data_IF_706759153754
#
_entry.id   IF_706759153754
#
_cell.length_a   1.000
_cell.length_b   1.000
_cell.length_c   1.000
_cell.angle_alpha   90.00
_cell.angle_beta   90.00
_cell.angle_gamma   90.00
#
_symmetry.space_group_name_H-M   'P 1'
#
loop_
_entity.id
_entity.type
_entity.pdbx_description
1 polymer ?
#
# COMPACT_ATOMS: atom_id res chain seq x y z
N UNK A 1 -19.58 -24.03 -5.09
CA UNK A 1 -18.57 -23.86 -6.71
C UNK A 1 -19.37 -22.61 -7.80
N UNK A 2 -20.55 -23.20 -8.35
CA UNK A 2 -20.81 -22.56 -9.47
C UNK A 2 -21.51 -21.15 -8.93
N UNK A 3 -22.16 -20.97 -8.16
CA UNK A 3 -22.73 -19.49 -7.88
C UNK A 3 -21.70 -18.69 -6.94
N UNK A 4 -20.90 -19.21 -6.19
CA UNK A 4 -19.64 -18.24 -5.89
C UNK A 4 -18.81 -18.06 -6.74
N UNK A 5 -18.63 -19.00 -7.86
CA UNK A 5 -17.45 -18.85 -9.13
C UNK A 5 -18.32 -17.55 -9.80
N UNK A 6 -19.51 -17.35 -10.09
CA UNK A 6 -20.29 -16.58 -10.51
C UNK A 6 -20.10 -15.12 -10.15
N UNK A 7 -20.64 -15.20 -8.66
CA UNK A 7 -21.09 -13.85 -8.04
C UNK A 7 -19.50 -12.78 -8.24
N UNK A 8 -18.46 -14.13 -7.94
CA UNK A 8 -16.86 -13.02 -8.12
C UNK A 8 -16.68 -12.79 -9.03
N UNK A 9 -16.58 -13.68 -10.61
CA UNK A 9 -16.86 -13.37 -11.68
C UNK A 9 -17.53 -11.88 -11.82
N UNK A 10 -18.75 -12.03 -11.54
CA UNK A 10 -19.80 -10.38 -12.08
C UNK A 10 -18.83 -9.35 -10.96
N UNK A 11 -18.36 -9.01 -9.77
CA UNK A 11 -17.43 -8.59 -8.94
C UNK A 11 -16.09 -8.01 -10.03
N UNK A 12 -15.25 -9.17 -10.09
CA UNK A 12 -14.14 -8.78 -11.35
C UNK A 12 -14.59 -7.99 -12.14
N UNK A 13 -15.23 -8.95 -13.07
CA UNK A 13 -16.34 -7.46 -14.33
C UNK A 13 -16.60 -5.84 -13.85
N UNK A 14 -17.20 -5.99 -12.99
CA UNK A 14 -17.34 -4.75 -12.29
C UNK A 14 -17.00 -3.92 -11.75
N UNK A 15 -15.83 -4.39 -11.22
CA UNK A 15 -14.48 -3.48 -10.88
C UNK A 15 -13.58 -3.47 -12.22
N UNK A 16 -13.26 -4.05 -12.97
CA UNK A 16 -12.56 -3.85 -14.16
C UNK A 16 -13.11 -3.09 -15.21
N UNK A 17 -14.35 -2.81 -14.93
CA UNK A 17 -15.24 -1.71 -15.34
C UNK A 17 -14.68 -0.64 -15.16
N UNK A 18 -14.61 -0.39 -14.04
CA UNK A 18 -14.02 0.37 -13.07
C UNK A 18 -12.74 1.39 -13.45
N UNK A 19 -12.34 0.05 -13.91
CA UNK A 19 -10.89 0.06 -13.93
C UNK A 19 -10.53 0.99 -15.26
N UNK A 20 -11.16 0.41 -16.37
CA UNK A 20 -11.37 0.95 -17.76
C UNK A 20 -11.99 2.18 -17.55
N UNK A 21 -12.54 2.34 -17.23
CA UNK A 21 -13.22 3.96 -16.60
C UNK A 21 -12.06 4.96 -16.46
N UNK A 22 -11.10 4.76 -15.61
CA UNK A 22 -10.58 5.72 -15.04
C UNK A 22 -8.75 5.97 -15.94
N UNK A 23 -8.79 4.57 -16.68
CA UNK A 23 -7.70 4.55 -17.99
C UNK A 23 -8.26 5.09 -19.02
N UNK A 24 -9.70 5.32 -19.42
CA UNK A 24 -10.26 6.33 -20.27
C UNK A 24 -10.27 7.93 -20.46
N UNK A 25 -10.51 8.28 -18.91
CA UNK A 25 -10.91 9.24 -18.18
C UNK A 25 -9.76 9.94 -17.15
N UNK A 26 -8.88 9.32 -17.19
CA UNK A 26 -7.15 9.49 -15.88
C UNK A 26 -7.50 11.34 -15.33
N UNK A 27 -7.60 12.19 -16.18
CA UNK A 27 -7.67 13.77 -16.14
C UNK A 27 -8.46 14.06 -14.99
N UNK A 28 -9.88 13.56 -15.52
CA UNK A 28 -11.05 13.84 -14.78
C UNK A 28 -11.09 12.92 -13.57
N UNK A 29 -10.39 11.84 -13.48
CA UNK A 29 -10.25 11.40 -12.21
C UNK A 29 -9.97 12.05 -11.06
N UNK A 30 -9.12 12.56 -11.26
CA UNK A 30 -7.67 13.14 -10.69
C UNK A 30 -8.33 14.53 -10.08
N UNK A 31 -8.97 15.14 -11.45
CA UNK A 31 -9.67 16.30 -11.01
C UNK A 31 -10.50 16.34 -9.93
N UNK A 32 -11.92 15.05 -10.21
CA UNK A 32 -12.56 14.89 -9.28
C UNK A 32 -11.82 14.68 -7.50
N UNK A 33 -10.58 13.93 -7.53
CA UNK A 33 -10.09 13.82 -6.38
C UNK A 33 -9.78 14.93 -5.60
N UNK A 34 -8.85 15.58 -6.52
CA UNK A 34 -8.33 17.07 -5.90
C UNK A 34 -9.52 18.21 -5.53
N UNK A 35 -10.39 18.12 -5.97
CA UNK A 35 -11.81 18.68 -5.72
C UNK A 35 -12.62 18.25 -4.29
N UNK A 36 -12.46 16.93 -4.02
CA UNK A 36 -12.71 16.28 -2.79
C UNK A 36 -11.42 16.91 -1.68
N UNK A 37 -10.61 16.90 -2.02
CA UNK A 37 -9.33 16.72 -1.25
C UNK A 37 -9.29 18.17 -0.72
N UNK A 38 -9.63 19.43 -1.40
CA UNK A 38 -9.19 20.86 -1.40
C UNK A 38 -10.72 21.17 -0.81
N UNK A 39 -11.96 20.71 -1.25
CA UNK A 39 -13.25 21.00 -0.31
C UNK A 39 -12.84 20.11 1.36
N UNK A 40 -12.65 19.13 1.52
CA UNK A 40 -12.22 18.22 2.70
C UNK A 40 -11.06 18.66 3.64
N UNK A 41 -10.31 19.09 3.02
CA UNK A 41 -9.13 20.16 3.93
C UNK A 41 -9.68 21.37 4.37
N UNK A 42 -10.50 22.11 3.56
CA UNK A 42 -10.55 23.65 4.11
C UNK A 42 -10.61 23.74 5.14
N UNK A 43 -11.36 23.06 5.77
CA UNK A 43 -11.48 23.52 7.42
C UNK A 43 -10.75 23.03 8.35
N UNK A 44 -9.70 22.38 8.00
CA UNK A 44 -8.26 22.12 8.99
C UNK A 44 -7.84 23.11 9.14
N UNK A 45 -7.06 23.57 10.15
CA UNK A 45 -5.74 24.28 10.59
C UNK A 45 -4.72 24.65 9.22
N UNK A 46 -4.03 23.61 8.40
CA UNK A 46 -3.14 23.50 7.51
C UNK A 46 -4.13 24.20 5.99
N UNK A 47 -5.55 23.62 5.85
CA UNK A 47 -6.72 23.97 5.10
C UNK A 47 -6.33 25.94 5.01
N UNK A 48 -6.76 26.03 6.61
CA UNK A 48 -7.02 27.85 6.61
C UNK A 48 -5.60 28.35 6.26
N UNK A 49 -4.79 27.77 6.81
CA UNK A 49 -3.46 28.40 6.31
C UNK A 49 -2.83 28.92 5.01
N UNK A 50 -3.57 27.77 3.97
CA UNK A 50 -3.09 27.97 2.34
C UNK A 50 -4.14 28.83 1.71
N UNK A 51 -5.18 28.68 2.55
CA UNK A 51 -6.95 29.54 1.94
C UNK A 51 -7.38 28.09 0.77
N UNK A 52 -7.57 26.95 1.47
CA UNK A 52 -7.96 25.94 0.83
C UNK A 52 -9.42 26.39 0.23
N UNK A 53 -10.63 27.28 0.72
CA UNK A 53 -11.59 27.22 -0.01
C UNK A 53 -11.80 28.23 -0.95
N UNK A 54 -10.48 28.74 -1.38
CA UNK A 54 -10.16 30.06 -2.29
C UNK A 54 -9.62 29.14 -3.73
N UNK A 55 -8.82 27.81 -3.39
CA UNK A 55 -8.41 27.00 -4.41
C UNK A 55 -9.07 26.21 -5.05
N UNK A 56 -9.36 26.59 -6.35
CA UNK A 56 -10.42 26.23 -7.45
C UNK A 56 -9.37 25.57 -8.83
N UNK A 57 -8.41 25.20 -8.63
CA UNK A 57 -7.53 24.88 -9.88
C UNK A 57 -5.81 24.01 -9.37
N UNK A 58 -5.58 23.02 -9.82
CA UNK A 58 -4.04 22.61 -9.77
C UNK A 58 -3.43 23.61 -9.50
N UNK A 59 -3.30 24.69 -10.61
CA UNK A 59 -2.21 25.34 -10.79
C UNK A 59 -2.52 26.48 -9.97
N UNK A 60 -3.53 27.21 -9.17
CA UNK A 60 -3.30 27.75 -7.96
C UNK A 60 -3.33 27.07 -6.68
N UNK A 61 -3.36 25.64 -6.83
CA UNK A 61 -2.82 24.68 -5.74
C UNK A 61 -1.24 24.71 -5.64
N UNK A 62 -0.59 24.45 -6.59
CA UNK A 62 0.84 24.39 -6.69
C UNK A 62 1.17 26.51 -6.66
N UNK A 63 0.59 26.92 -7.07
CA UNK A 63 1.24 28.25 -6.19
C UNK A 63 1.41 28.53 -5.52
N UNK A 64 0.42 28.06 -4.02
CA UNK A 64 -0.10 28.64 -3.08
C UNK A 64 1.03 27.67 -1.91
N UNK A 65 0.93 26.47 -2.11
CA UNK A 65 1.44 25.34 -1.43
C UNK A 65 2.75 24.82 -1.21
N UNK A 66 3.80 25.37 -0.91
CA UNK A 66 4.75 24.43 -0.92
C UNK A 66 4.60 22.71 -0.79
N UNK A 67 5.81 22.18 -1.68
CA UNK A 67 5.97 20.90 -1.83
C UNK A 67 6.59 20.58 -0.31
N UNK A 68 5.87 19.78 0.56
CA UNK A 68 5.90 19.40 1.62
C UNK A 68 6.98 17.94 1.99
N UNK A 69 7.88 17.90 2.97
CA UNK A 69 8.77 17.08 3.51
C UNK A 69 7.85 16.63 5.23
N UNK A 70 8.64 15.04 5.01
CA UNK A 70 8.06 15.15 6.87
C UNK A 70 8.28 15.94 8.07
N UNK A 71 9.67 16.35 7.68
CA UNK A 71 9.88 17.51 8.80
C UNK A 71 9.34 18.91 8.72
N UNK A 72 8.42 18.95 7.64
CA UNK A 72 7.73 20.24 7.91
C UNK A 72 6.60 20.02 8.35
N UNK A 73 5.37 18.66 7.96
CA UNK A 73 4.19 18.26 8.52
C UNK A 73 4.51 17.71 10.04
N UNK A 74 6.02 17.46 10.46
CA UNK A 74 5.93 16.64 11.97
C UNK A 74 5.45 17.68 12.97
N UNK A 75 5.59 18.54 12.78
CA UNK A 75 4.86 18.76 14.07
C UNK A 75 3.43 18.87 14.53
N UNK A 76 2.84 18.97 13.32
CA UNK A 76 1.20 18.92 13.41
C UNK A 76 0.78 17.53 13.59
N UNK A 77 1.45 16.53 13.05
CA UNK A 77 1.57 15.25 13.41
C UNK A 77 1.83 14.96 14.77
N UNK A 78 3.01 15.69 15.86
CA UNK A 78 3.13 15.44 16.64
C UNK A 78 2.00 15.95 17.53
N UNK A 79 1.25 16.80 16.99
CA UNK A 79 0.19 17.65 17.80
C UNK A 79 -1.39 16.67 17.68
N UNK A 80 -1.10 16.22 16.70
CA UNK A 80 -2.33 14.51 16.17
C UNK A 80 -1.89 13.79 17.04
N UNK A 81 -0.86 13.08 17.18
CA UNK A 81 -0.52 12.42 18.00
C UNK A 81 -0.75 12.38 19.60
N UNK A 82 -0.66 13.89 20.19
CA UNK A 82 -1.45 14.13 21.35
C UNK A 82 -2.99 14.38 21.50
N UNK A 83 -3.67 14.10 20.52
CA UNK A 83 -5.07 13.84 20.23
C UNK A 83 -5.55 15.66 20.04
N UNK A 84 -5.20 15.90 19.58
CA UNK A 84 -5.50 17.48 18.25
C UNK A 84 -5.84 16.75 17.42
N UNK A 85 -7.28 17.60 16.84
CA UNK A 85 -8.13 17.34 15.92
C UNK A 85 -7.79 18.53 14.93
N UNK A 86 -8.00 17.86 13.43
CA UNK A 86 -8.93 18.95 12.82
C UNK A 86 -7.52 19.49 12.00
N UNK A 87 -5.96 19.14 11.98
CA UNK A 87 -4.95 19.82 11.93
C UNK A 87 -4.43 19.88 10.50
N UNK A 88 -4.30 18.32 9.99
CA UNK A 88 -3.72 18.10 8.61
C UNK A 88 -5.13 17.75 7.97
N UNK A 89 -5.82 16.51 8.38
CA UNK A 89 -7.33 16.02 8.24
C UNK A 89 -8.19 16.33 9.00
N UNK A 90 -9.36 16.81 8.68
CA UNK A 90 -10.78 16.41 9.45
C UNK A 90 -11.12 15.29 9.80
N UNK A 91 -10.94 13.71 9.97
CA UNK A 91 -11.23 12.79 10.30
C UNK A 91 -10.57 12.51 11.89
N UNK A 92 -11.04 11.62 12.18
CA UNK A 92 -10.19 11.40 13.48
C UNK A 92 -9.32 10.03 13.63
N UNK A 93 -7.98 11.17 13.41
CA UNK A 93 -6.92 9.98 13.28
C UNK A 93 -6.45 9.26 14.72
N UNK A 94 -6.75 7.95 14.64
CA UNK A 94 -5.89 6.84 15.52
C UNK A 94 -4.83 6.30 15.51
N UNK A 95 -4.26 6.67 14.45
CA UNK A 95 -3.66 5.39 13.50
C UNK A 95 -2.29 5.97 12.99
N UNK A 96 -1.38 6.42 13.39
CA UNK A 96 -0.06 6.44 12.90
C UNK A 96 0.86 5.25 12.20
N UNK A 97 1.01 4.64 10.96
CA UNK A 97 1.62 4.67 10.03
C UNK A 97 3.17 4.78 10.49
N UNK A 98 4.41 3.77 10.94
CA UNK A 98 5.83 3.58 11.14
C UNK A 98 6.05 3.86 9.57
N UNK A 99 6.94 4.67 9.89
CA UNK A 99 7.94 4.73 8.74
C UNK A 99 9.48 4.36 8.56
N UNK A 100 9.82 3.65 8.12
CA UNK A 100 11.66 3.22 8.22
C UNK A 100 12.55 4.78 7.42
N UNK A 101 12.45 6.12 7.91
CA UNK A 101 13.13 7.17 6.94
C UNK A 101 14.39 7.13 7.23
N UNK A 102 15.15 6.93 6.01
CA UNK A 102 16.87 6.93 6.19
C UNK A 102 17.72 7.94 6.97
N UNK A 103 17.12 9.21 7.44
CA UNK A 103 17.34 10.13 7.73
C UNK A 103 17.03 10.75 8.89
N UNK A 104 18.57 10.70 9.86
CA UNK A 104 18.25 11.12 11.90
C UNK A 104 17.66 9.88 12.60
N UNK A 105 17.95 8.55 12.40
CA UNK A 105 17.44 7.73 13.53
C UNK A 105 16.11 7.85 14.34
N UNK A 106 15.05 8.95 13.58
CA UNK A 106 13.57 8.78 14.08
C UNK A 106 12.22 8.28 13.08
N UNK A 107 11.74 7.96 13.16
CA UNK A 107 11.02 7.47 12.80
C UNK A 107 9.92 8.15 12.21
N UNK A 108 9.44 8.17 10.59
CA UNK A 108 8.12 8.82 10.58
C UNK A 108 7.17 8.45 10.88
N UNK A 109 6.07 9.06 11.12
CA UNK A 109 4.39 8.51 11.76
C UNK A 109 3.63 9.44 11.13
N UNK A 110 3.20 8.43 9.90
CA UNK A 110 2.18 9.00 8.79
C UNK A 110 0.28 8.75 8.95
N UNK A 111 0.32 9.55 9.14
CA UNK A 111 -1.47 9.56 9.73
C UNK A 111 -2.37 8.96 8.61
N UNK A 112 -3.08 7.87 9.42
CA UNK A 112 -3.99 6.79 8.52
C UNK A 112 -5.24 7.13 8.91
N UNK A 113 -6.12 7.78 7.81
CA UNK A 113 -7.71 8.25 7.89
C UNK A 113 -8.20 6.69 8.06
N UNK A 114 -9.86 6.63 7.91
CA UNK A 114 -10.97 5.44 7.72
C UNK A 114 -10.72 5.69 5.99
N UNK A 115 -11.11 6.84 5.96
CA UNK A 115 -10.42 6.85 4.02
C UNK A 115 -9.94 6.39 3.62
N UNK A 116 -8.21 6.67 3.87
CA UNK A 116 -6.87 5.92 3.72
C UNK A 116 -7.35 4.52 4.05
N UNK A 117 -7.65 4.04 4.67
CA UNK A 117 -7.85 2.00 5.21
C UNK A 117 -9.16 1.95 3.73
N UNK A 118 -10.01 2.48 4.11
CA UNK A 118 -10.94 2.05 2.72
C UNK A 118 -10.88 2.10 1.46
N UNK A 119 -11.19 3.66 1.29
CA UNK A 119 -10.76 3.82 -0.20
C UNK A 119 -9.10 4.09 -0.73
N UNK A 120 -8.21 4.07 0.00
CA UNK A 120 -7.36 3.54 -0.77
C UNK A 120 -6.27 2.22 -0.24
N UNK A 121 -5.72 1.47 0.43
CA UNK A 121 -5.36 0.15 1.20
C UNK A 121 -5.80 -0.48 0.60
N UNK A 122 -7.69 -1.13 1.20
CA UNK A 122 -8.10 -1.93 1.37
C UNK A 122 -8.89 -2.27 -0.42
N UNK A 123 -9.13 -1.00 -0.91
CA UNK A 123 -9.88 -0.95 -2.09
C UNK A 123 -8.13 -1.77 -3.37
N UNK A 124 -6.96 -0.68 -3.00
CA UNK A 124 -6.16 -1.46 -3.60
C UNK A 124 -5.52 -3.10 -3.50
N UNK A 125 -5.83 -3.55 -2.11
CA UNK A 125 -5.54 -5.02 -1.65
C UNK A 125 -6.92 -5.67 -2.71
N UNK A 126 -8.11 -5.45 -3.40
CA UNK A 126 -9.44 -5.93 -3.69
C UNK A 126 -8.57 -5.59 -5.03
N UNK A 127 -8.31 -4.43 -6.09
CA UNK A 127 -8.07 -4.22 -7.25
C UNK A 127 -6.25 -5.28 -7.45
N UNK A 128 -5.47 -5.23 -6.78
CA UNK A 128 -4.43 -6.62 -6.90
C UNK A 128 -5.18 -7.60 -7.19
N UNK A 129 -6.10 -8.72 -6.24
CA UNK A 129 -6.85 -9.46 -6.68
C UNK A 129 -7.88 -9.64 -7.84
N UNK A 130 -8.52 -8.66 -8.51
CA UNK A 130 -9.13 -8.72 -9.50
C UNK A 130 -8.45 -8.58 -10.80
N UNK A 131 -7.18 -7.53 -10.20
CA UNK A 131 -6.29 -7.98 -12.01
C UNK A 131 -5.62 -9.29 -12.04
N UNK A 132 -5.10 -9.67 -10.60
CA UNK A 132 -4.86 -11.07 -11.26
C UNK A 132 -5.63 -12.21 -11.61
N UNK A 133 -6.92 -12.08 -11.62
CA UNK A 133 -7.78 -13.15 -11.78
C UNK A 133 -8.60 -12.95 -12.60
N UNK A 134 -8.73 -11.78 -12.75
CA UNK A 134 -8.75 -10.78 -14.45
C UNK A 134 -7.69 -11.85 -15.69
N UNK A 135 -6.32 -11.54 -15.14
CA UNK A 135 -5.52 -11.69 -15.95
C UNK A 135 -5.07 -13.65 -16.30
N UNK A 136 -5.50 -14.46 -15.08
CA UNK A 136 -5.23 -15.51 -14.43
C UNK A 136 -6.65 -16.44 -14.03
N UNK A 137 -8.13 -16.60 -15.52
CA UNK A 137 -9.04 -17.17 -15.16
C UNK A 137 -8.97 -18.65 -14.47
N UNK A 138 -8.24 -19.24 -14.82
CA UNK A 138 -7.89 -20.66 -14.26
C UNK A 138 -6.92 -20.79 -12.42
N UNK A 139 -7.00 -19.70 -12.20
CA UNK A 139 -6.34 -19.52 -10.83
C UNK A 139 -6.95 -20.37 -9.91
N UNK A 140 -6.30 -20.84 -8.70
CA UNK A 140 -6.24 -21.16 -7.74
C UNK A 140 -6.31 -20.95 -6.43
N UNK A 141 -6.21 -19.99 -6.77
CA UNK A 141 -5.90 -18.61 -5.31
C UNK A 141 -6.56 -19.15 -4.70
N UNK A 142 -8.04 -19.16 -4.46
CA UNK A 142 -9.17 -19.66 -3.14
C UNK A 142 -9.44 -21.16 -2.48
N UNK A 143 -8.38 -21.78 -3.24
CA UNK A 143 -8.22 -23.05 -3.01
C UNK A 143 -7.32 -23.75 -1.83
N UNK A 144 -6.63 -22.58 -1.21
CA UNK A 144 -5.68 -22.50 -0.23
C UNK A 144 -5.86 -21.40 0.60
N UNK A 145 -4.92 -20.90 1.42
CA UNK A 145 -4.62 -19.80 2.06
C UNK A 145 -3.59 -19.04 1.92
N UNK A 146 -4.10 -17.85 1.83
CA UNK A 146 -3.18 -16.42 1.65
C UNK A 146 -1.89 -16.65 2.65
N UNK A 147 -0.73 -16.92 2.80
CA UNK A 147 0.35 -16.61 3.75
C UNK A 147 0.95 -15.17 3.52
N UNK A 148 0.01 -14.23 4.14
CA UNK A 148 0.79 -12.94 4.62
C UNK A 148 2.16 -12.58 5.78
N UNK A 149 2.98 -12.25 5.49
CA UNK A 149 4.16 -11.65 5.97
C UNK A 149 3.30 -10.35 6.74
N UNK A 150 3.26 -9.93 7.98
CA UNK A 150 2.56 -8.86 8.49
C UNK A 150 3.97 -8.14 9.62
N UNK A 151 4.09 -7.04 9.37
CA UNK A 151 4.72 -6.36 10.67
C UNK A 151 4.81 -6.18 11.70
N UNK A 152 4.90 -5.63 12.60
CA UNK A 152 5.04 -5.40 13.69
C UNK A 152 3.74 -4.09 14.21
N UNK A 153 3.22 -4.14 15.85
CA UNK A 153 2.46 -2.90 16.33
C UNK A 153 2.56 -2.74 17.60
N UNK A 154 2.71 -1.57 17.65
CA UNK A 154 2.59 -0.86 19.47
C UNK A 154 1.50 -0.11 19.61
N UNK A 155 0.75 0.06 21.13
CA UNK A 155 -0.29 0.94 21.49
C UNK A 155 0.50 1.76 22.30
N UNK A 156 -0.10 3.06 22.30
CA UNK A 156 0.29 4.73 23.02
C UNK A 156 -1.27 4.51 23.48
N UNK A 157 -1.38 4.54 25.00
CA UNK A 157 -2.04 5.24 25.65
C UNK A 157 -2.14 7.06 25.70
N UNK A 158 -2.84 7.95 25.24
CA UNK A 158 -2.83 8.97 25.00
C UNK A 158 -4.13 9.76 25.56
N UNK A 159 -4.15 10.70 27.12
CA UNK A 159 -5.99 11.37 27.28
C UNK A 159 -6.72 10.19 27.21
N UNK A 160 -6.45 9.08 28.20
CA UNK A 160 -7.41 7.98 28.22
C UNK A 160 -8.07 7.82 27.03
N UNK A 161 -7.20 7.39 25.91
CA UNK A 161 -7.52 6.92 24.35
C UNK A 161 -6.21 6.31 23.85
N UNK A 162 -6.73 4.76 23.32
CA UNK A 162 -5.76 4.46 22.57
C UNK A 162 -5.07 4.63 21.30
N UNK A 163 -4.03 5.33 20.90
CA UNK A 163 -3.43 5.44 19.90
C UNK A 163 -2.51 4.31 18.99
N UNK A 164 -2.59 3.79 18.12
CA UNK A 164 -1.84 2.72 17.47
C UNK A 164 -0.93 3.37 16.75
N UNK A 165 0.28 2.67 16.86
CA UNK A 165 1.58 2.87 15.57
C UNK A 165 2.32 1.89 15.60
N UNK A 166 2.13 1.61 14.13
CA UNK A 166 3.08 0.45 13.95
C UNK A 166 3.03 0.18 12.20
N UNK A 167 4.04 -1.06 12.06
CA UNK A 167 3.45 -0.97 10.67
C UNK A 167 2.61 -0.97 10.00
N UNK A 168 2.28 -0.19 8.53
CA UNK A 168 1.18 -0.43 7.68
C UNK A 168 0.26 -1.43 7.81
N UNK A 169 1.19 -2.16 7.83
CA UNK A 169 0.30 -4.31 7.49
C UNK A 169 -0.22 -4.61 8.79
N UNK A 170 0.04 -3.90 9.64
CA UNK A 170 -0.24 -4.43 11.02
C UNK A 170 -2.21 -3.57 11.13
N UNK A 171 -1.70 -1.94 10.89
CA UNK A 171 -3.44 -1.66 11.08
C UNK A 171 -3.86 -1.84 9.74
N UNK A 172 -3.73 -2.24 8.96
CA UNK A 172 -4.78 -2.70 7.68
C UNK A 172 -5.51 -4.16 8.20
N UNK A 173 -4.39 -4.84 9.07
CA UNK A 173 -4.49 -6.80 9.47
C UNK A 173 -6.08 -6.47 10.49
N UNK A 174 -5.91 -5.31 11.60
CA UNK A 174 -6.80 -4.91 12.67
C UNK A 174 -8.10 -4.70 12.03
N UNK A 175 -7.77 -4.09 11.50
CA UNK A 175 -9.04 -3.25 10.38
C UNK A 175 -9.93 -4.69 9.49
N UNK A 176 -9.09 -5.48 8.70
CA UNK A 176 -9.34 -6.49 7.97
C UNK A 176 -11.13 -7.13 8.34
N UNK A 177 -11.77 -7.37 7.37
CA UNK A 177 -12.44 -7.73 7.12
C UNK A 177 -13.18 -9.48 7.52
N UNK A 178 -13.80 -10.20 8.29
CA UNK A 178 -13.47 -11.28 9.13
C UNK A 178 -13.26 -12.56 8.17
N UNK A 179 -14.32 -12.54 6.68
CA UNK A 179 -13.76 -13.39 5.75
C UNK A 179 -12.20 -13.18 5.12
N UNK A 180 -11.92 -12.17 4.89
CA UNK A 180 -10.61 -12.25 4.32
C UNK A 180 -9.54 -12.90 5.65
N UNK A 181 -9.60 -12.84 7.11
CA UNK A 181 -8.95 -12.66 8.03
C UNK A 181 -9.13 -14.71 8.08
N UNK A 182 -10.26 -15.33 7.67
CA UNK A 182 -10.52 -16.38 7.54
C UNK A 182 -9.46 -17.50 6.26
N UNK A 183 -9.47 -16.71 5.19
CA UNK A 183 -8.66 -16.90 3.83
C UNK A 183 -6.98 -16.89 4.32
N UNK A 184 -6.80 -15.62 5.36
CA UNK A 184 -5.49 -16.08 5.80
C UNK A 184 -4.34 -16.86 6.59
N UNK A 185 -3.57 -17.04 6.53
CA UNK A 185 -2.18 -17.70 7.28
C UNK A 185 -0.96 -16.86 7.77
N UNK A 186 -0.85 -16.97 8.79
CA UNK A 186 -0.86 -17.38 9.96
C UNK A 186 -2.21 -16.42 10.60
N UNK A 187 -2.25 -16.92 11.98
CA UNK A 187 -3.05 -16.14 12.51
C UNK A 187 -2.82 -14.65 12.94
N UNK A 188 -3.89 -13.82 13.17
CA UNK A 188 -3.24 -12.48 13.61
C UNK A 188 -2.50 -12.39 14.65
N UNK A 189 -2.48 -13.31 15.79
CA UNK A 189 -1.74 -13.39 17.08
C UNK A 189 -0.28 -13.71 16.62
N UNK A 190 0.22 -14.54 15.74
CA UNK A 190 1.31 -15.01 14.99
C UNK A 190 2.07 -13.68 14.69
N UNK A 191 0.82 -13.29 13.35
CA UNK A 191 1.30 -11.94 12.53
C UNK A 191 1.36 -10.43 13.24
N UNK A 192 1.28 -10.21 14.38
CA UNK A 192 1.13 -9.12 15.21
C UNK A 192 2.29 -9.22 16.11
N UNK A 193 2.83 -10.33 16.09
CA UNK A 193 4.24 -10.27 17.06
C UNK A 193 5.83 -9.56 16.55
N UNK A 194 5.76 -8.99 17.67
CA UNK A 194 7.61 -7.88 17.98
C UNK A 194 8.42 -8.85 17.59
N UNK A 195 8.41 -9.86 18.29
CA UNK A 195 10.15 -10.73 18.43
C UNK A 195 10.20 -11.27 17.04
N UNK A 196 11.05 -10.81 16.68
CA UNK A 196 11.20 -11.11 15.01
C UNK A 196 11.71 -12.73 14.59
N UNK A 197 12.76 -13.62 15.60
CA UNK A 197 12.98 -14.65 15.56
C UNK A 197 11.95 -15.32 16.23
N UNK A 198 11.29 -15.42 17.12
CA UNK A 198 10.00 -15.85 17.32
C UNK A 198 8.52 -16.34 16.28
N UNK A 199 8.64 -14.55 16.23
CA UNK A 199 7.73 -14.75 14.97
C UNK A 199 7.73 -15.69 13.48
N UNK A 200 9.28 -15.41 13.06
CA UNK A 200 9.23 -16.24 12.05
C UNK A 200 9.52 -17.87 12.07
N UNK A 201 9.84 -18.29 13.44
CA UNK A 201 9.66 -19.88 14.07
C UNK A 201 8.60 -20.35 14.18
N UNK A 202 6.95 -19.28 14.47
CA UNK A 202 5.84 -19.82 14.95
C UNK A 202 5.34 -19.46 13.31
N UNK A 203 5.55 -18.81 12.45
CA UNK A 203 4.73 -18.20 11.32
C UNK A 203 5.36 -19.83 10.46
N UNK A 204 6.56 -20.45 10.55
CA UNK A 204 6.85 -21.40 9.64
C UNK A 204 6.05 -22.88 10.52
N UNK A 205 6.06 -23.00 11.65
CA UNK A 205 5.46 -23.74 11.68
C UNK A 205 4.06 -23.80 11.68
N UNK A 206 3.54 -23.01 11.59
CA UNK A 206 1.91 -22.79 11.93
C UNK A 206 1.49 -22.73 9.75
N UNK A 207 2.27 -22.89 9.32
CA UNK A 207 1.90 -22.88 7.95
C UNK A 207 2.91 -23.84 6.63
N UNK A 208 3.64 -24.49 7.39
CA UNK A 208 3.84 -25.98 6.69
C UNK A 208 3.15 -26.91 6.67
N UNK A 209 2.49 -27.42 6.98
CA UNK A 209 0.86 -28.37 7.24
C UNK A 209 -0.27 -27.61 6.64
N UNK A 210 0.31 -26.28 5.79
CA UNK A 210 -1.36 -25.83 5.01
C UNK A 210 -1.22 -25.97 3.68
N UNK A 211 -1.99 -26.12 3.15
CA UNK A 211 -2.39 -25.65 1.31
C UNK A 211 -2.32 -24.39 1.28
N UNK A 212 -0.57 -23.62 0.69
CA UNK A 212 -0.81 -22.12 0.93
C UNK A 212 -0.39 -21.62 -0.58
N UNK A 213 -1.36 -21.00 -1.27
CA UNK A 213 -1.81 -21.22 -2.41
C UNK A 213 -1.15 -19.39 -3.17
N UNK A 214 -1.06 -18.93 -2.37
CA UNK A 214 -0.54 -17.25 -2.02
C UNK A 214 0.57 -16.99 -1.02
N UNK A 215 1.66 -16.04 -1.54
CA UNK A 215 2.30 -14.94 -0.67
C UNK A 215 2.02 -14.15 -0.63
N UNK A 216 1.84 -12.78 0.08
CA UNK A 216 2.17 -11.82 0.36
C UNK A 216 2.79 -11.14 1.55
N UNK A 217 4.00 -10.01 0.67
CA UNK A 217 5.15 -9.30 1.87
C UNK A 217 5.98 -8.89 0.98
N UNK A 218 7.23 -8.48 1.85
CA UNK A 218 8.54 -7.74 1.37
C UNK A 218 9.26 -9.23 0.76
N UNK A 219 9.95 -8.81 -0.43
CA UNK A 219 10.89 -10.00 -1.02
C UNK A 219 11.77 -10.76 0.10
N UNK A 220 12.59 -9.58 0.68
CA UNK A 220 13.47 -9.93 1.44
C UNK A 220 13.31 -10.73 2.68
N UNK A 221 12.13 -9.90 2.98
CA UNK A 221 11.30 -10.81 4.78
C UNK A 221 10.90 -12.37 4.28
N UNK A 222 10.35 -12.56 3.19
CA UNK A 222 9.32 -13.44 2.93
C UNK A 222 10.63 -15.03 2.66
N UNK A 223 11.64 -14.56 1.83
CA UNK A 223 12.69 -15.20 1.59
C UNK A 223 13.22 -15.95 2.60
N UNK A 224 13.75 -15.33 3.60
CA UNK A 224 13.87 -15.93 5.13
C UNK A 224 13.32 -16.51 6.07
N UNK A 225 11.45 -16.35 5.56
CA UNK A 225 10.63 -17.20 5.97
C UNK A 225 10.50 -18.91 4.77
N UNK A 226 10.87 -18.58 4.08
CA UNK A 226 10.81 -19.68 3.03
C UNK A 226 11.65 -20.44 3.38
N UNK A 227 13.25 -19.97 3.19
CA UNK A 227 14.13 -20.75 4.25
C UNK A 227 13.77 -21.54 5.18
N UNK A 228 13.28 -20.91 6.04
CA UNK A 228 13.18 -21.60 7.26
C UNK A 228 11.62 -22.57 7.47
N UNK A 229 10.81 -22.31 6.52
CA UNK A 229 10.13 -23.81 6.07
C UNK A 229 10.79 -24.76 5.46
N UNK A 230 11.47 -24.84 4.63
CA UNK A 230 12.15 -25.79 4.33
C UNK A 230 13.08 -26.12 5.32
N UNK A 231 13.72 -25.79 6.03
CA UNK A 231 14.71 -26.00 7.41
C UNK A 231 13.84 -27.16 8.02
N UNK A 232 12.53 -26.59 8.66
CA UNK A 232 11.87 -27.02 9.51
C UNK A 232 10.96 -28.30 9.02
N UNK A 233 10.11 -28.09 7.58
CA UNK A 233 10.01 -29.40 6.92
C UNK A 233 11.10 -30.48 6.67
N UNK A 234 12.03 -30.14 6.29
CA UNK A 234 13.36 -30.49 6.24
C UNK A 234 12.89 -30.97 4.52
N UNK A 235 13.00 -30.03 3.07
CA UNK A 235 12.58 -30.15 2.23
C UNK A 235 13.33 -29.44 1.55
N UNK A 236 14.05 -29.14 0.55
CA UNK A 236 14.55 -28.43 -0.70
C UNK A 236 13.99 -27.49 -0.91
N UNK A 237 12.95 -27.68 -1.62
CA UNK A 237 11.83 -27.03 -2.11
C UNK A 237 10.68 -26.75 -1.86
N UNK A 238 9.74 -25.55 -2.80
CA UNK A 238 8.69 -24.86 -2.00
C UNK A 238 7.69 -25.87 -2.18
N UNK A 239 7.94 -26.59 -3.60
CA UNK A 239 6.57 -27.12 -4.07
C UNK A 239 6.34 -28.79 -3.45
N UNK A 240 7.43 -28.87 -2.74
CA UNK A 240 7.40 -30.14 -1.46
C UNK A 240 6.77 -29.83 -0.56
N UNK A 241 6.49 -28.76 -0.20
CA UNK A 241 5.71 -28.34 1.01
C UNK A 241 4.70 -27.53 0.83
N UNK A 242 4.32 -26.66 -0.23
CA UNK A 242 3.29 -25.84 -0.49
C UNK A 242 2.62 -26.33 -2.58
N UNK A 243 2.73 -27.40 -2.57
CA UNK A 243 2.59 -28.22 -4.18
C UNK A 243 1.38 -26.74 -5.28
N UNK A 244 0.75 -26.35 -4.34
CA UNK A 244 -0.75 -25.61 -5.13
C UNK A 244 0.12 -23.97 -5.38
N UNK A 245 0.92 -23.46 -4.66
CA UNK A 245 1.16 -22.41 -4.63
C UNK A 245 1.98 -21.95 -6.29
N UNK A 246 0.80 -20.59 -6.32
CA UNK A 246 1.08 -20.06 -7.69
C UNK A 246 1.02 -18.61 -7.93
N UNK A 247 0.88 -17.98 -6.60
CA UNK A 247 1.61 -16.60 -6.75
C UNK A 247 2.15 -15.89 -5.44
N UNK A 248 2.70 -14.77 -5.60
CA UNK A 248 3.75 -14.05 -5.27
C UNK A 248 3.72 -12.74 -4.99
N UNK A 249 2.40 -12.21 -4.57
CA UNK A 249 2.61 -10.77 -4.59
C UNK A 249 3.26 -9.74 -3.44
N UNK A 250 3.68 -9.14 -3.82
CA UNK A 250 5.61 -8.36 -3.45
C UNK A 250 5.40 -6.75 -3.49
N UNK A 251 5.76 -6.12 -2.84
CA UNK A 251 5.95 -5.02 -3.20
C UNK A 251 7.14 -4.27 -2.09
N UNK A 252 7.58 -3.33 -1.58
CA UNK A 252 8.30 -2.70 -0.30
C UNK A 252 9.59 -2.42 -0.93
N UNK A 253 10.10 -3.42 -2.02
CA UNK A 253 11.60 -3.11 -1.98
C UNK A 253 11.50 -3.56 -3.94
N UNK A 254 12.59 -3.45 -4.22
CA UNK A 254 12.36 -4.28 -5.58
C UNK A 254 12.60 -5.79 -5.97
N UNK A 255 11.56 -6.25 -6.60
CA UNK A 255 12.45 -7.86 -6.74
C UNK A 255 13.57 -8.26 -7.13
N UNK A 256 13.86 -7.58 -8.60
CA UNK A 256 14.78 -8.26 -9.26
C UNK A 256 16.25 -8.60 -8.74
N UNK A 257 16.74 -8.32 -7.59
CA UNK A 257 18.02 -8.77 -6.34
C UNK A 257 17.50 -10.37 -6.15
N UNK A 258 16.44 -10.43 -5.86
CA UNK A 258 15.97 -11.71 -5.18
C UNK A 258 15.27 -12.86 -6.25
N UNK A 259 15.17 -12.13 -7.15
CA UNK A 259 14.65 -13.10 -8.26
C UNK A 259 15.55 -14.63 -8.44
N UNK A 260 16.64 -14.54 -8.92
CA UNK A 260 17.14 -15.80 -8.97
C UNK A 260 17.08 -16.79 -7.56
N UNK A 261 17.19 -16.12 -6.48
CA UNK A 261 16.89 -16.79 -5.19
C UNK A 261 15.35 -17.28 -4.88
N UNK A 262 14.19 -17.06 -5.53
CA UNK A 262 13.13 -16.96 -5.19
C UNK A 262 12.91 -18.16 -6.33
N UNK A 263 13.59 -18.23 -7.87
CA UNK A 263 13.57 -19.30 -8.88
C UNK A 263 14.14 -20.36 -8.46
N UNK A 264 15.04 -20.60 -7.32
CA UNK A 264 15.97 -21.97 -6.98
C UNK A 264 15.09 -22.59 -6.00
N UNK A 265 14.48 -21.40 -5.19
CA UNK A 265 13.98 -22.43 -3.72
C UNK A 265 12.03 -22.45 -4.87
N UNK A 266 11.80 -21.93 -5.58
CA UNK A 266 10.41 -22.25 -5.82
C UNK A 266 10.49 -22.72 -7.20
N UNK A 267 11.18 -24.17 -7.64
CA UNK A 267 11.29 -24.11 -9.16
C UNK A 267 10.03 -24.66 -10.01
N UNK A 268 9.46 -23.70 -9.61
CA UNK A 268 7.92 -23.94 -10.73
C UNK A 268 7.27 -22.40 -11.92
N UNK A 269 7.67 -23.03 -12.66
CA UNK A 269 7.54 -22.30 -14.20
C UNK A 269 5.82 -21.50 -14.45
N UNK A 270 5.03 -22.45 -13.25
CA UNK A 270 3.62 -21.33 -13.92
C UNK A 270 3.77 -20.71 -12.28
N UNK A 271 4.81 -20.53 -11.40
CA UNK A 271 4.89 -19.41 -10.14
C UNK A 271 4.79 -18.12 -10.82
N UNK A 272 4.07 -17.44 -10.10
CA UNK A 272 3.80 -15.96 -10.73
C UNK A 272 4.33 -14.84 -9.68
N UNK A 273 4.73 -13.87 -10.13
CA UNK A 273 5.90 -12.60 -9.20
C UNK A 273 5.03 -11.55 -9.38
N UNK A 274 3.85 -10.94 -8.87
CA UNK A 274 3.13 -9.86 -9.01
C UNK A 274 3.09 -8.61 -8.27
N UNK A 275 3.50 -7.58 -9.28
CA UNK A 275 4.33 -6.85 -8.20
C UNK A 275 3.65 -5.31 -7.60
N UNK A 276 3.53 -5.05 -7.22
CA UNK A 276 2.84 -3.91 -6.37
C UNK A 276 3.87 -2.47 -5.84
N UNK A 277 3.41 -1.19 -6.43
CA UNK A 277 3.84 -0.54 -5.17
C UNK A 277 2.90 0.55 -4.19
N UNK A 278 3.58 0.30 -2.88
CA UNK A 278 2.90 0.51 -1.86
C UNK A 278 3.79 1.19 -0.55
N UNK A 279 3.32 2.11 -0.03
CA UNK A 279 4.42 2.51 1.56
C UNK A 279 3.24 3.20 2.27
N UNK A 280 3.43 3.47 3.37
CA UNK A 280 2.93 4.24 4.86
C UNK A 280 1.90 5.37 3.98
N UNK A 281 2.25 6.09 3.59
CA UNK A 281 2.02 6.94 2.95
C UNK A 281 0.57 6.88 1.65
N UNK A 282 0.79 5.78 1.14
CA UNK A 282 -0.33 5.34 0.04
C UNK A 282 -0.13 4.02 -0.61
N UNK A 283 -1.16 3.61 -1.28
CA UNK A 283 -0.84 2.42 -2.42
C UNK A 283 -0.66 3.47 -3.76
N UNK A 284 0.17 2.61 -4.95
CA UNK A 284 0.22 3.62 -5.46
C UNK A 284 0.20 2.74 -6.79
N UNK A 285 0.93 1.32 -7.32
CA UNK A 285 0.86 1.18 -8.38
C UNK A 285 0.26 -0.29 -7.96
N UNK A 286 -0.03 -1.31 -9.37
CA UNK A 286 -0.73 -2.45 -9.74
C UNK A 286 0.22 -3.12 -10.53
N UNK A 287 1.00 -4.03 -11.38
CA UNK A 287 1.17 -4.31 -11.93
C UNK A 287 -0.17 -5.01 -12.57
N UNK A 288 -0.55 -4.63 -13.56
CA UNK A 288 -1.77 -4.65 -14.34
C UNK A 288 -1.60 -6.11 -15.61
N UNK A 289 -0.40 -6.21 -16.10
CA UNK A 289 -0.10 -6.90 -17.56
C UNK A 289 0.43 -7.92 -16.92
N UNK A 290 0.28 -8.96 -17.49
CA UNK A 290 1.59 -10.50 -17.36
C UNK A 290 2.63 -10.22 -18.64
N UNK A 291 3.62 -10.42 -17.35
CA UNK A 291 4.91 -10.09 -18.66
C UNK A 291 5.50 -9.26 -18.71
N UNK A 292 4.73 -7.58 -17.92
CA UNK A 292 5.41 -6.75 -18.10
C UNK A 292 5.79 -6.02 -17.38
N UNK A 293 6.92 -5.44 -17.49
CA UNK A 293 7.92 -4.75 -16.49
C UNK A 293 7.62 -3.17 -15.87
N UNK A 294 6.35 -2.85 -15.85
CA UNK A 294 5.77 -1.73 -15.57
C UNK A 294 4.69 -2.22 -14.51
N UNK A 295 3.73 -0.72 -13.76
CA UNK A 295 2.91 -0.92 -13.27
C UNK A 295 1.83 -0.03 -13.69
N UNK A 296 0.41 -0.10 -13.41
CA UNK A 296 -0.84 0.59 -13.70
C UNK A 296 -0.12 1.64 -12.42
N UNK A 297 -0.84 2.75 -12.97
CA UNK A 297 -0.70 3.60 -11.77
C UNK A 297 -2.07 4.13 -11.30
N UNK A 298 -2.29 3.90 -10.09
CA UNK A 298 -3.84 3.70 -9.55
C UNK A 298 -4.54 4.66 -8.90
N UNK A 299 -5.27 5.78 -9.56
CA UNK A 299 -6.16 7.04 -9.93
C UNK A 299 -7.26 7.64 -9.14
N UNK A 300 -7.78 6.31 -8.20
CA UNK A 300 -8.84 6.44 -7.99
C UNK A 300 -8.75 6.41 -6.61
N UNK A 301 -7.94 6.37 -5.44
CA UNK A 301 -7.62 6.14 -4.04
C UNK A 301 -7.41 6.88 -3.31
N UNK A 302 -8.14 7.97 -3.80
CA UNK A 302 -7.73 8.93 -2.47
C UNK A 302 -6.44 9.38 -2.73
N UNK A 303 -5.49 9.86 -3.66
CA UNK A 303 -4.57 10.42 -4.03
C UNK A 303 -4.46 11.24 -5.08
N UNK A 304 -4.14 12.39 -4.92
CA UNK A 304 -3.88 13.53 -6.21
C UNK A 304 -2.48 13.32 -6.12
N UNK A 305 -2.09 13.20 -7.62
CA UNK A 305 -0.84 13.44 -8.02
C UNK A 305 -0.04 14.21 -8.66
N UNK A 306 1.01 14.33 -8.20
CA UNK A 306 2.15 15.47 -9.43
C UNK A 306 3.49 14.99 -9.50
N UNK A 307 3.95 15.56 -10.36
CA UNK A 307 5.46 14.81 -11.06
C UNK A 307 6.55 16.08 -10.95
N UNK A 308 7.09 16.08 -10.25
CA UNK A 308 8.40 17.09 -10.21
C UNK A 308 9.45 16.52 -11.06
N UNK A 309 10.04 17.34 -12.08
CA UNK A 309 11.03 16.91 -12.79
C UNK A 309 12.47 17.13 -12.00
N UNK A 310 13.16 16.17 -12.15
CA UNK A 310 14.58 15.86 -11.35
C UNK A 310 15.61 16.70 -11.07
N UNK A 311 15.87 18.10 -11.80
CA UNK A 311 16.14 19.10 -11.60
C UNK A 311 15.41 19.81 -10.97
N UNK A 312 14.45 19.89 -10.98
CA UNK A 312 13.59 20.79 -10.08
C UNK A 312 13.28 20.01 -8.40
N UNK A 313 13.43 19.05 -7.94
CA UNK A 313 13.36 18.51 -6.88
C UNK A 313 14.12 19.06 -5.97
N UNK A 314 13.31 19.43 -4.47
CA UNK A 314 14.07 20.31 -3.57
C UNK A 314 13.59 21.72 -3.21
N UNK A 315 12.93 22.33 -4.77
CA UNK A 315 12.59 23.28 -4.45
C UNK A 315 11.00 23.44 -3.37
N UNK A 316 10.74 24.62 -3.07
CA UNK A 316 9.35 24.72 -2.32
C UNK A 316 8.22 24.76 -3.05
N UNK A 317 8.84 25.25 -4.14
CA UNK A 317 7.30 25.62 -5.46
C UNK A 317 7.96 25.42 -6.98
N UNK A 318 8.63 24.01 -7.10
CA UNK A 318 8.85 23.39 -8.47
C UNK A 318 7.49 23.87 -8.96
N UNK A 319 7.99 23.92 -10.65
CA UNK A 319 6.64 23.29 -11.46
C UNK A 319 6.79 21.97 -12.03
N UNK A 320 5.99 21.46 -10.73
CA UNK A 320 5.15 20.16 -10.84
C UNK A 320 4.17 19.76 -11.98
N UNK A 321 3.83 18.50 -12.67
CA UNK A 321 3.51 18.59 -13.88
C UNK A 321 2.43 17.35 -13.50
N UNK A 322 1.04 17.78 -13.89
CA UNK A 322 -0.05 16.88 -14.24
C UNK A 322 0.20 15.28 -14.61
N UNK A 323 -0.72 14.41 -15.00
CA UNK A 323 -0.61 13.33 -15.82
C UNK A 323 -0.61 13.47 -16.98
N UNK A 324 -1.28 14.36 -17.73
CA UNK A 324 -0.81 14.81 -19.22
C UNK A 324 -0.08 15.41 -19.67
N UNK A 325 0.93 16.09 -19.04
CA UNK A 325 2.06 16.50 -19.17
C UNK A 325 3.26 15.82 -18.65
N UNK A 326 3.20 14.94 -18.34
CA UNK A 326 4.84 13.71 -18.29
C UNK A 326 5.14 13.16 -19.88
N UNK A 327 6.56 12.73 -19.64
CA UNK A 327 7.23 12.54 -20.53
C UNK A 327 7.57 10.91 -20.46
N UNK A 328 7.25 10.02 -21.72
CA UNK A 328 7.27 8.98 -21.38
C UNK A 328 9.32 8.80 -21.38
N UNK A 329 10.00 8.01 -21.11
CA UNK A 329 11.39 7.55 -20.54
C UNK A 329 11.89 8.97 -19.97
N UNK A 330 11.13 9.72 -18.88
CA UNK A 330 11.41 10.85 -18.57
C UNK A 330 11.42 10.02 -16.80
N UNK A 331 12.24 10.70 -16.19
CA UNK A 331 12.26 10.30 -14.37
C UNK A 331 11.85 11.82 -13.73
N UNK A 332 10.95 11.40 -13.15
CA UNK A 332 9.89 12.48 -12.10
C UNK A 332 10.11 11.88 -10.37
N UNK A 333 10.01 13.12 -9.60
CA UNK A 333 9.96 12.82 -8.14
C UNK A 333 8.01 12.98 -8.39
N UNK A 334 7.58 11.50 -7.74
CA UNK A 334 6.25 11.78 -6.83
C UNK A 334 5.89 12.60 -6.17
N UNK A 335 5.20 13.81 -6.31
CA UNK A 335 4.33 14.52 -4.68
C UNK A 335 2.73 14.06 -4.50
N UNK A 336 2.72 13.42 -3.78
CA UNK A 336 1.05 13.32 -3.46
C UNK A 336 0.46 13.94 -2.53
N UNK A 337 -0.83 14.14 -2.52
CA UNK A 337 -1.78 14.55 -1.76
C UNK A 337 -2.98 13.72 -1.55
N UNK A 338 -3.20 13.09 -0.10
CA UNK A 338 -3.80 12.73 0.03
C UNK A 338 -4.85 12.53 1.17
N UNK A 339 -5.64 11.90 1.08
CA UNK A 339 -7.36 11.68 2.13
C UNK A 339 -6.92 11.26 3.65
N UNK A 340 -5.83 11.27 3.94
CA UNK A 340 -5.35 11.19 5.09
C UNK A 340 -3.87 12.88 5.87
N UNK A 341 -4.24 13.76 4.46
CA UNK A 341 -3.56 15.16 5.34
C UNK A 341 -2.24 15.67 4.96
N UNK A 342 -1.65 14.07 4.13
CA UNK A 342 -0.09 14.28 3.59
C UNK A 342 -0.19 15.55 2.14
N UNK A 343 -0.10 16.92 2.10
CA UNK A 343 -0.63 18.24 1.37
C UNK A 343 0.55 18.03 0.41
N UNK A 344 0.88 18.20 -0.52
CA UNK A 344 2.04 18.17 -1.49
C UNK A 344 3.32 17.37 -1.62
N UNK A 345 2.83 16.02 -1.11
CA UNK A 345 3.93 15.60 -0.01
C UNK A 345 5.01 14.84 -0.67
N UNK A 346 6.70 14.90 -0.31
CA UNK A 346 7.25 13.87 -1.34
C UNK A 346 7.49 13.12 -0.87
N UNK A 347 7.33 11.86 -1.08
CA UNK A 347 7.55 10.23 -0.70
C UNK A 347 8.72 9.84 -0.55
N UNK A 348 9.82 10.82 -1.21
CA UNK A 348 11.06 10.21 -1.03
C UNK A 348 11.82 9.10 -2.06
N UNK A 349 11.11 8.30 -3.03
CA UNK A 349 11.20 7.48 -3.49
C UNK A 349 11.60 8.41 -4.90
N UNK A 350 12.62 7.76 -5.87
CA UNK A 350 13.65 8.58 -6.97
C UNK A 350 13.53 7.71 -7.65
#
# INVERSE_FOLDING_TARGET
MAIIDSVLTWLIKKRMHQIDLFLKFPNEVQHDWFEKLMTTGAITEWGKKYDYASINSPEVFRQRVPVSKYEDIQPLINRMRQGEKNLLWPEDIKWFAKSSGTTDNKSKFIPISQSTIEECHFKAGKDVLTLYLNNHPDSALFQGKGLLMGGSQNIQEVNNQSYYEGDLSAILIHNMPYWAQVMRTPSMAITLMDEWESKLQLMAEATQDHNVTSLSGVPSWTLVLIRKVLDLAGKETIPEVWPDLEVFFHGGVSFEPYREQFAALIPNDNMRYFETYNASEGFFGIQDRSGANDMLLMLDYGIFYEFVPMDQVGLAFPESLGLDEVQLNTNYAMVITTNSGLWRYMIGDT
#
